data_IF_117136811436
#
_entry.id   IF_117136811436
#
_cell.length_a   1.000
_cell.length_b   1.000
_cell.length_c   1.000
_cell.angle_alpha   90.00
_cell.angle_beta   90.00
_cell.angle_gamma   90.00
#
_symmetry.space_group_name_H-M   'P 1'
#
loop_
_entity.id
_entity.type
_entity.pdbx_description
1 polymer ?
#
# COMPACT_ATOMS: atom_id res chain seq x y z
N UNK A 1 -15.47 15.58 11.29
CA UNK A 1 -13.59 15.72 11.60
C UNK A 1 -13.54 14.29 11.81
N UNK A 2 -12.72 13.54 10.76
CA UNK A 2 -12.35 12.57 10.97
C UNK A 2 -11.51 11.33 12.24
N UNK A 3 -12.23 10.53 12.67
CA UNK A 3 -12.18 10.16 13.80
C UNK A 3 -10.74 9.34 13.72
N UNK A 4 -10.09 9.40 15.08
CA UNK A 4 -8.50 8.89 14.93
C UNK A 4 -8.60 7.47 14.64
N UNK A 5 -8.32 7.48 13.41
CA UNK A 5 -7.43 6.10 12.55
C UNK A 5 -6.61 5.96 13.30
N UNK A 6 -6.61 4.55 13.61
CA UNK A 6 -5.00 3.88 14.44
C UNK A 6 -4.46 3.24 13.22
N UNK A 7 -3.03 3.35 12.93
CA UNK A 7 -2.31 2.66 11.90
C UNK A 7 -2.67 1.05 11.73
N UNK A 8 -2.82 0.42 13.15
CA UNK A 8 -2.98 -0.44 12.90
C UNK A 8 -5.10 -1.25 11.62
N UNK A 9 -6.08 -0.39 12.14
CA UNK A 9 -7.14 -0.33 11.72
C UNK A 9 -6.61 0.04 10.02
N UNK A 10 -5.81 0.60 9.42
CA UNK A 10 -5.29 0.46 8.42
C UNK A 10 -4.62 -0.80 7.88
N UNK A 11 -4.24 -1.01 8.67
CA UNK A 11 -2.94 -2.37 7.99
C UNK A 11 -4.34 -3.43 8.02
N UNK A 12 -5.42 -3.46 8.93
CA UNK A 12 -6.15 -5.43 9.40
C UNK A 12 -7.35 -4.55 7.70
N UNK A 13 -7.48 -3.76 7.34
CA UNK A 13 -8.38 -2.98 6.08
C UNK A 13 -7.80 -3.15 4.64
N UNK A 14 -6.28 -3.76 4.73
CA UNK A 14 -5.92 -3.80 3.34
C UNK A 14 -5.61 -2.61 2.43
N UNK A 15 -5.66 -1.49 2.89
CA UNK A 15 -5.06 -0.38 1.76
C UNK A 15 -3.73 -0.12 1.70
N UNK A 16 -2.92 -1.22 2.25
CA UNK A 16 -1.65 -1.17 1.72
C UNK A 16 -1.62 -1.91 0.21
N UNK A 17 -2.70 -2.54 -0.25
CA UNK A 17 -2.43 -3.51 -1.59
C UNK A 17 -2.29 -2.70 -2.57
N UNK A 18 -1.27 -2.24 -3.30
CA UNK A 18 -0.79 -1.00 -4.26
C UNK A 18 -1.19 -2.26 -5.74
N UNK A 19 -0.67 -1.67 -6.74
CA UNK A 19 -1.31 -2.23 -8.22
C UNK A 19 0.10 -3.44 -8.65
N UNK A 20 -0.37 -4.04 -9.41
CA UNK A 20 0.29 -5.25 -10.06
C UNK A 20 1.79 -5.17 -10.36
N UNK A 21 2.76 -5.73 -9.97
CA UNK A 21 4.05 -5.89 -10.51
C UNK A 21 4.62 -5.23 -12.04
N UNK A 22 3.19 -5.41 -12.74
CA UNK A 22 3.50 -5.37 -14.28
C UNK A 22 2.96 -4.58 -14.55
N UNK A 23 1.89 -3.58 -14.22
CA UNK A 23 1.23 -2.62 -14.47
C UNK A 23 1.09 -1.34 -13.28
N UNK A 24 2.01 -0.61 -12.77
CA UNK A 24 2.60 0.16 -12.05
C UNK A 24 3.49 1.57 -12.73
N UNK A 25 3.18 2.68 -11.99
CA UNK A 25 3.89 3.56 -12.47
C UNK A 25 5.24 3.65 -11.64
N UNK A 26 6.59 4.25 -12.34
CA UNK A 26 7.53 4.23 -12.04
C UNK A 26 7.64 5.20 -11.16
N UNK A 27 7.22 6.29 -10.76
CA UNK A 27 6.64 7.47 -9.87
C UNK A 27 6.27 7.05 -8.37
N UNK A 28 5.62 5.90 -8.05
CA UNK A 28 5.30 5.09 -7.01
C UNK A 28 6.29 4.33 -6.12
N UNK A 29 7.59 4.37 -6.72
CA UNK A 29 8.53 3.50 -6.22
C UNK A 29 8.95 4.09 -4.75
N UNK A 30 9.27 5.45 -4.56
CA UNK A 30 9.30 5.88 -2.90
C UNK A 30 8.23 5.70 -1.90
N UNK A 31 6.93 5.32 -2.48
CA UNK A 31 5.90 4.63 -1.70
C UNK A 31 5.64 3.37 -1.31
N UNK A 32 6.62 2.18 -1.96
CA UNK A 32 6.49 1.18 -2.19
C UNK A 32 7.45 0.18 -1.00
N UNK A 33 6.79 -0.39 -0.17
CA UNK A 33 7.37 -0.61 0.62
C UNK A 33 8.00 -2.28 0.67
N UNK A 34 7.27 -2.81 -0.08
CA UNK A 34 7.82 -4.21 -0.86
C UNK A 34 6.87 -4.66 -1.88
N UNK A 35 7.34 -5.89 -2.46
CA UNK A 35 6.50 -6.21 -3.26
C UNK A 35 5.92 -7.81 -3.37
N UNK A 36 4.74 -8.67 -3.28
CA UNK A 36 4.56 -9.93 -2.66
C UNK A 36 3.72 -10.87 -3.53
N UNK A 37 3.56 -11.93 -4.50
CA UNK A 37 2.83 -12.26 -5.52
C UNK A 37 2.64 -11.71 -6.42
N UNK A 38 3.02 -10.75 -6.97
CA UNK A 38 3.60 -9.56 -8.00
C UNK A 38 2.44 -8.36 -7.80
N UNK A 39 2.30 -8.31 -6.48
CA UNK A 39 1.28 -6.82 -6.30
C UNK A 39 2.12 -6.05 -5.69
N UNK A 40 2.36 -4.70 -5.42
CA UNK A 40 3.25 -3.66 -4.61
C UNK A 40 2.25 -3.65 -3.47
N UNK A 41 3.25 -3.42 -2.32
CA UNK A 41 2.66 -3.40 -0.99
C UNK A 41 3.31 -1.94 -0.79
N UNK A 42 2.35 -1.16 -0.41
CA UNK A 42 2.44 0.13 -0.91
C UNK A 42 3.01 0.78 1.24
N UNK A 43 3.63 1.59 1.82
CA UNK A 43 3.79 1.89 2.78
C UNK A 43 2.91 3.19 3.37
N UNK A 44 2.19 2.57 4.30
CA UNK A 44 0.90 3.80 5.17
C UNK A 44 1.84 4.68 6.31
#
# INVERSE_FOLDING_TARGET
>A
MPSSVKMRTLLETGVHFGHRTNKWNPKMDEFIFTSRNGIHIIDL
#
